data_IF_322322121050
#
_entry.id   IF_322322121050
#
_cell.length_a   1.000
_cell.length_b   1.000
_cell.length_c   1.000
_cell.angle_alpha   90.00
_cell.angle_beta   90.00
_cell.angle_gamma   90.00
#
_symmetry.space_group_name_H-M   'P 1'
#
loop_
_entity.id
_entity.type
_entity.pdbx_description
1 polymer ?
#
# COMPACT_ATOMS: atom_id res chain seq x y z
N UNK A 1 31.22 7.81 3.39
CA UNK A 1 31.55 9.16 3.40
C UNK A 1 30.04 9.68 3.00
N UNK A 2 29.26 8.63 2.76
CA UNK A 2 27.26 9.03 2.41
C UNK A 2 27.03 9.48 0.98
N UNK A 3 28.40 8.80 0.24
CA UNK A 3 28.40 9.03 -1.31
C UNK A 3 27.17 8.72 -1.86
N UNK A 4 26.48 8.79 -2.61
CA UNK A 4 25.48 8.34 -3.78
C UNK A 4 26.41 7.24 -4.54
N UNK A 5 26.35 5.81 -4.35
CA UNK A 5 26.83 4.28 -4.75
C UNK A 5 26.08 4.42 -6.27
N UNK A 6 24.68 4.04 -6.26
CA UNK A 6 23.83 4.76 -7.41
C UNK A 6 22.61 4.95 -6.95
N UNK A 7 21.78 5.63 -8.24
CA UNK A 7 20.44 6.07 -8.51
C UNK A 7 19.80 4.69 -9.43
N UNK A 8 18.67 4.66 -9.01
CA UNK A 8 17.85 3.75 -10.02
C UNK A 8 16.23 4.49 -10.14
N UNK A 9 15.75 5.09 -11.13
CA UNK A 9 14.84 5.40 -11.78
C UNK A 9 14.06 4.18 -12.07
N UNK A 10 12.67 3.72 -12.01
CA UNK A 10 12.04 3.36 -12.93
C UNK A 10 11.42 3.60 -14.04
N UNK A 11 11.70 3.83 -14.79
CA UNK A 11 11.36 4.70 -16.40
C UNK A 11 11.28 4.09 -16.85
N UNK A 12 9.61 4.63 -17.62
CA UNK A 12 8.69 4.02 -18.27
C UNK A 12 7.68 3.33 -17.64
N UNK A 13 7.23 3.50 -16.25
CA UNK A 13 6.19 3.27 -15.21
C UNK A 13 5.56 3.91 -14.98
N UNK A 14 4.53 5.00 -15.67
CA UNK A 14 3.57 5.92 -14.86
C UNK A 14 2.82 4.91 -13.60
N UNK A 15 3.00 3.88 -13.68
CA UNK A 15 2.54 2.96 -12.71
C UNK A 15 2.87 2.62 -10.85
N UNK A 16 4.50 2.41 -11.10
CA UNK A 16 5.23 2.39 -9.98
C UNK A 16 5.79 3.32 -9.27
N UNK A 17 5.32 3.77 -7.91
CA UNK A 17 5.84 4.84 -7.04
C UNK A 17 6.72 3.97 -5.99
N UNK A 18 7.61 4.80 -5.49
CA UNK A 18 8.56 4.40 -3.96
C UNK A 18 8.18 5.08 -2.75
N UNK A 19 6.74 5.10 -2.41
CA UNK A 19 6.34 5.34 -1.52
C UNK A 19 6.82 4.52 0.13
N UNK A 20 7.21 3.80 -0.31
CA UNK A 20 7.79 2.97 1.21
C UNK A 20 9.67 2.91 0.93
N UNK A 21 9.70 2.26 2.05
CA UNK A 21 11.26 2.38 2.52
C UNK A 21 11.80 1.09 2.14
N UNK A 22 13.25 0.94 1.10
CA UNK A 22 13.25 -0.31 1.28
C UNK A 22 14.38 -0.50 2.14
N UNK A 23 14.42 -2.31 2.33
CA UNK A 23 14.82 -3.23 3.31
C UNK A 23 16.91 -3.41 2.58
N UNK A 24 17.60 -3.42 3.77
CA UNK A 24 18.99 -3.41 3.29
C UNK A 24 19.61 -4.58 3.83
N UNK A 25 19.75 -5.77 3.09
CA UNK A 25 20.57 -7.12 3.70
C UNK A 25 21.26 -8.11 3.03
N UNK A 26 21.61 -8.90 3.52
CA UNK A 26 21.77 -10.06 2.80
C UNK A 26 20.78 -10.93 2.27
N UNK A 27 20.73 -11.61 1.18
CA UNK A 27 19.62 -12.94 0.50
C UNK A 27 19.96 -13.82 0.61
N UNK A 28 21.48 -14.22 1.71
CA UNK A 28 22.13 -15.35 2.74
C UNK A 28 22.80 -15.42 3.07
N UNK A 29 23.05 -15.88 4.20
CA UNK A 29 24.18 -15.93 5.07
C UNK A 29 25.64 -15.23 4.95
N UNK A 30 26.32 -16.34 3.53
CA UNK A 30 27.25 -15.39 2.90
C UNK A 30 27.22 -14.63 1.66
N UNK A 31 25.79 -14.07 1.98
CA UNK A 31 25.03 -13.55 0.28
C UNK A 31 25.51 -11.96 0.18
N UNK A 32 25.24 -11.87 -1.06
CA UNK A 32 25.71 -9.78 -1.44
C UNK A 32 24.87 -9.36 -0.74
N UNK A 33 25.10 -8.31 -0.08
CA UNK A 33 24.22 -7.27 0.05
C UNK A 33 23.19 -6.58 -1.26
N UNK A 34 21.97 -6.66 -0.58
CA UNK A 34 21.13 -6.42 -1.56
C UNK A 34 20.02 -5.27 -0.86
N UNK A 35 19.49 -4.26 -1.75
CA UNK A 35 18.56 -3.18 -1.95
C UNK A 35 17.29 -3.78 -2.14
N UNK A 36 15.93 -4.15 -1.07
CA UNK A 36 14.82 -4.79 -1.47
C UNK A 36 13.95 -3.60 -1.13
N UNK A 37 13.53 -3.29 -2.16
CA UNK A 37 12.49 -2.32 -2.65
C UNK A 37 11.18 -2.69 -2.78
N UNK A 38 9.67 -2.26 -2.31
CA UNK A 38 8.76 -2.31 -3.04
C UNK A 38 8.63 -1.44 -3.69
N UNK A 39 7.50 -1.97 -4.61
CA UNK A 39 7.30 -0.77 -5.52
C UNK A 39 5.50 -1.19 -5.87
N UNK A 40 5.45 0.24 -5.85
CA UNK A 40 3.55 0.28 -6.22
C UNK A 40 2.46 1.65 -5.84
N UNK A 41 1.86 2.02 -6.65
CA UNK A 41 1.00 3.17 -6.43
C UNK A 41 0.89 3.52 -4.94
N UNK A 42 -0.02 4.95 -5.09
CA UNK A 42 -0.12 4.54 -3.76
C UNK A 42 -1.51 5.26 -3.84
N UNK A 43 -2.75 4.62 -2.92
CA UNK A 43 -4.15 4.92 -3.64
C UNK A 43 -4.29 6.71 -3.22
N UNK A 44 -3.69 7.03 -2.50
CA UNK A 44 -3.60 9.03 -2.03
C UNK A 44 -5.04 8.38 -1.21
N UNK A 45 -5.32 10.11 -0.36
CA UNK A 45 -6.55 10.16 -0.08
C UNK A 45 -7.50 9.53 -1.16
N UNK A 46 -8.37 8.40 -0.65
CA UNK A 46 -9.34 8.51 -1.78
C UNK A 46 -10.21 9.32 -2.68
N UNK A 47 -10.35 9.72 -2.61
CA UNK A 47 -11.56 10.66 -3.57
C UNK A 47 -13.03 9.90 -3.50
N UNK A 48 -13.66 10.28 -2.28
CA UNK A 48 -14.80 9.74 -2.25
C UNK A 48 -16.16 10.30 -2.85
N UNK A 49 -16.29 10.81 -3.99
CA UNK A 49 -17.48 11.09 -4.41
C UNK A 49 -18.28 10.33 -3.80
N UNK A 50 -18.41 8.80 -4.08
CA UNK A 50 -19.58 7.82 -4.16
C UNK A 50 -19.52 7.01 -2.90
N UNK A 51 -18.63 7.22 -1.75
CA UNK A 51 -18.78 7.22 -0.31
C UNK A 51 -19.04 8.24 0.59
N UNK A 52 -19.04 9.38 0.41
CA UNK A 52 -18.96 10.66 1.33
C UNK A 52 -20.79 10.88 2.07
N UNK A 53 -21.65 9.70 1.28
CA UNK A 53 -22.72 9.75 2.08
C UNK A 53 -22.84 8.73 3.12
N UNK A 54 -21.30 7.70 3.36
CA UNK A 54 -22.12 6.66 4.45
C UNK A 54 -20.94 7.83 5.72
N UNK A 55 -20.07 8.66 5.20
CA UNK A 55 -19.66 9.75 6.32
C UNK A 55 -20.61 10.17 6.85
N UNK A 56 -22.09 10.56 6.81
CA UNK A 56 -23.11 11.16 7.24
C UNK A 56 -23.66 10.95 8.32
N UNK A 57 -23.60 10.89 9.65
CA UNK A 57 -24.12 11.15 10.87
C UNK A 57 -25.59 10.16 10.75
N UNK A 58 -26.36 10.41 9.81
CA UNK A 58 -27.58 9.95 9.52
C UNK A 58 -27.45 8.70 9.04
N UNK A 59 -26.88 7.98 8.61
CA UNK A 59 -26.60 6.34 7.95
C UNK A 59 -26.05 5.72 8.85
N UNK A 60 -27.03 4.75 9.23
CA UNK A 60 -27.10 3.84 10.30
C UNK A 60 -26.06 2.86 9.82
N UNK A 61 -25.14 2.65 11.05
CA UNK A 61 -23.96 1.74 11.25
C UNK A 61 -24.10 0.41 10.70
N UNK A 62 -25.15 -0.12 11.00
CA UNK A 62 -25.24 -1.44 10.45
C UNK A 62 -25.55 -1.38 8.47
N UNK A 63 -26.16 -0.10 8.01
CA UNK A 63 -26.26 -0.14 6.12
C UNK A 63 -24.46 -0.21 5.84
N UNK A 64 -23.85 1.08 6.78
CA UNK A 64 -22.50 1.47 6.60
C UNK A 64 -21.72 0.40 6.56
N UNK A 65 -21.49 -0.63 7.23
CA UNK A 65 -21.03 -2.41 7.50
C UNK A 65 -21.36 -3.50 6.54
N UNK A 66 -22.83 -3.59 5.87
CA UNK A 66 -23.30 -3.78 5.12
C UNK A 66 -22.91 -3.85 3.62
N UNK A 67 -23.10 -2.29 3.31
CA UNK A 67 -22.22 -1.71 2.04
C UNK A 67 -20.93 -2.13 2.09
N UNK A 68 -19.90 -1.75 3.11
CA UNK A 68 -18.55 -2.07 3.27
C UNK A 68 -18.28 -3.21 3.13
N UNK A 69 -18.37 -3.94 4.50
CA UNK A 69 -17.75 -5.48 4.84
C UNK A 69 -18.76 -6.49 3.59
N UNK A 70 -20.40 -6.21 3.53
CA UNK A 70 -20.98 -6.94 2.89
C UNK A 70 -20.42 -6.92 1.45
N UNK A 71 -20.77 -6.11 0.75
CA UNK A 71 -20.32 -5.44 -1.08
C UNK A 71 -18.60 -5.25 -1.13
N UNK A 72 -18.92 -4.12 -0.72
CA UNK A 72 -17.24 -3.62 -1.09
C UNK A 72 -16.10 -4.28 -1.20
N UNK A 73 -15.92 -5.15 0.07
CA UNK A 73 -15.13 -5.75 0.74
C UNK A 73 -14.51 -7.16 -0.40
N UNK A 74 -15.85 -7.44 -0.57
CA UNK A 74 -16.12 -8.84 -1.04
C UNK A 74 -16.25 -8.74 -2.74
N UNK A 75 -16.61 -7.89 -3.64
CA UNK A 75 -17.14 -7.51 -4.73
C UNK A 75 -16.48 -6.47 -5.55
N UNK A 76 -14.99 -7.32 -6.28
CA UNK A 76 -14.38 -6.33 -7.86
C UNK A 76 -14.93 -5.25 -8.05
N UNK A 77 -16.40 -6.14 -8.64
CA UNK A 77 -17.33 -5.12 -9.77
C UNK A 77 -17.40 -3.64 -8.80
N UNK A 78 -18.05 -3.80 -7.66
CA UNK A 78 -18.23 -2.72 -6.44
C UNK A 78 -17.37 -1.52 -6.30
N UNK A 79 -15.91 -2.15 -6.47
CA UNK A 79 -14.77 -1.23 -6.18
C UNK A 79 -14.61 -0.31 -7.56
N UNK A 80 -15.16 -1.06 -8.43
CA UNK A 80 -14.84 -0.58 -10.34
C UNK A 80 -15.58 0.65 -10.40
N UNK A 81 -17.29 0.44 -10.07
CA UNK A 81 -18.32 1.12 -10.03
C UNK A 81 -17.71 2.58 -9.01
N UNK A 82 -16.95 2.27 -7.72
CA UNK A 82 -16.92 3.30 -7.44
C UNK A 82 -15.72 4.10 -7.94
N UNK A 83 -15.01 3.56 -8.83
CA UNK A 83 -14.00 4.22 -9.66
C UNK A 83 -12.48 4.04 -9.12
N UNK A 84 -12.58 2.87 -8.42
CA UNK A 84 -11.07 2.26 -7.79
C UNK A 84 -10.33 1.86 -8.72
N UNK A 85 -9.23 2.49 -9.00
CA UNK A 85 -8.04 2.07 -10.40
C UNK A 85 -6.99 1.05 -9.30
N UNK A 86 -7.10 -0.33 -10.25
CA UNK A 86 -6.32 -0.70 -9.08
C UNK A 86 -4.57 -0.75 -9.78
N UNK A 87 -3.86 -0.26 -8.58
CA UNK A 87 -2.67 -0.03 -8.21
C UNK A 87 -1.69 -1.56 -8.77
N UNK A 88 -0.57 -1.28 -9.52
CA UNK A 88 0.11 -1.90 -9.93
C UNK A 88 1.48 -2.27 -9.08
N UNK A 89 1.46 -3.60 -8.69
CA UNK A 89 2.21 -3.75 -7.13
C UNK A 89 3.74 -4.71 -7.87
N UNK A 90 4.50 -4.36 -7.07
CA UNK A 90 6.13 -5.32 -7.22
C UNK A 90 6.74 -5.39 -6.10
N UNK A 91 7.75 -6.22 -6.37
CA UNK A 91 8.71 -6.10 -5.64
C UNK A 91 10.09 -6.48 -6.25
N UNK A 92 11.39 -5.35 -5.89
CA UNK A 92 12.22 -5.78 -6.36
C UNK A 92 13.76 -6.15 -5.29
N UNK A 93 14.38 -6.91 -6.09
CA UNK A 93 16.05 -6.85 -4.86
C UNK A 93 16.81 -5.92 -5.87
N UNK A 94 17.76 -5.69 -5.94
CA UNK A 94 19.38 -5.06 -6.48
C UNK A 94 20.34 -5.26 -5.61
N UNK A 95 21.28 -5.70 -6.21
CA UNK A 95 23.15 -5.66 -5.64
C UNK A 95 23.37 -4.45 -5.35
N UNK A 96 23.26 -4.35 -3.92
CA UNK A 96 23.59 -3.14 -3.31
C UNK A 96 24.87 -1.70 -3.27
N UNK A 97 25.63 -2.81 -4.18
CA UNK A 97 26.56 -2.13 -4.88
C UNK A 97 26.88 -1.39 -6.02
N UNK A 98 26.17 -2.32 -7.19
CA UNK A 98 25.62 -2.19 -8.58
C UNK A 98 24.39 -1.15 -8.78
N UNK A 99 23.31 -1.67 -7.88
CA UNK A 99 22.52 -1.09 -8.34
C UNK A 99 20.98 -2.14 -9.44
N UNK A 100 21.84 -3.44 -9.63
CA UNK A 100 21.98 -4.24 -10.71
C UNK A 100 20.44 -5.00 -9.94
N UNK A 101 19.42 -5.60 -10.89
CA UNK A 101 17.91 -6.23 -9.87
C UNK A 101 18.54 -7.24 -9.90
N UNK A 102 18.64 -8.51 -9.01
CA UNK A 102 18.81 -9.52 -8.87
C UNK A 102 17.96 -10.35 -9.10
N UNK A 103 16.34 -10.05 -8.53
CA UNK A 103 15.13 -11.04 -9.17
C UNK A 103 14.24 -9.81 -8.87
N UNK A 104 12.78 -10.24 -9.33
CA UNK A 104 11.84 -9.18 -9.77
C UNK A 104 10.42 -10.20 -9.65
N UNK A 105 9.25 -9.46 -9.00
CA UNK A 105 8.20 -9.71 -8.40
C UNK A 105 7.11 -8.97 -8.55
N UNK A 106 6.50 -9.28 -9.53
CA UNK A 106 5.23 -8.37 -10.01
C UNK A 106 3.86 -9.14 -9.04
N UNK A 107 3.36 -8.52 -8.54
CA UNK A 107 2.25 -9.05 -7.67
C UNK A 107 0.74 -8.48 -8.23
N UNK A 108 -0.32 -9.05 -8.13
CA UNK A 108 -1.73 -8.98 -8.40
C UNK A 108 -1.79 -7.70 -7.82
N UNK A 109 -2.11 -7.04 -8.40
CA UNK A 109 -3.03 -5.29 -8.97
C UNK A 109 -3.83 -5.05 -7.73
N UNK A 110 -3.60 -3.95 -6.98
CA UNK A 110 -4.28 -3.84 -5.60
C UNK A 110 -5.61 -3.18 -6.04
N UNK A 111 -6.59 -3.48 -6.02
CA UNK A 111 -8.10 -2.71 -6.30
C UNK A 111 -8.63 -2.71 -4.90
N UNK A 112 -8.10 -2.10 -4.11
CA UNK A 112 -8.66 -1.72 -2.79
C UNK A 112 -7.94 0.03 -1.88
N UNK A 113 -8.68 0.10 -1.18
CA UNK A 113 -8.12 1.76 -0.85
C UNK A 113 -7.44 1.44 0.52
N UNK A 114 -7.59 0.40 0.71
CA UNK A 114 -6.12 0.15 2.26
C UNK A 114 -5.66 -0.96 1.79
N UNK A 115 -4.36 -1.55 2.93
CA UNK A 115 -3.89 -2.88 2.72
C UNK A 115 -4.85 -3.93 3.82
N UNK A 116 -4.20 -5.25 3.03
CA UNK A 116 -5.08 -6.06 3.99
C UNK A 116 -4.77 -5.72 5.62
N UNK A 117 -5.61 -6.30 6.29
CA UNK A 117 -5.38 -5.78 7.73
C UNK A 117 -6.16 -4.49 8.14
N UNK A 118 -5.56 -3.47 7.31
CA UNK A 118 -5.85 -2.01 7.25
C UNK A 118 -7.27 -2.29 6.45
N UNK A 119 -7.60 -2.31 5.45
CA UNK A 119 -9.00 -2.27 5.18
C UNK A 119 -10.46 -2.86 5.58
N UNK A 120 -9.95 -3.46 6.81
CA UNK A 120 -11.24 -4.21 7.89
C UNK A 120 -11.32 -3.10 8.78
N UNK A 121 -10.44 -2.48 9.35
CA UNK A 121 -11.00 -1.00 10.46
C UNK A 121 -11.06 0.21 9.53
N UNK A 122 -10.95 0.27 8.20
CA UNK A 122 -10.97 2.07 7.90
C UNK A 122 -12.13 2.27 7.65
N UNK A 123 -13.11 2.01 7.68
CA UNK A 123 -14.25 2.40 8.27
C UNK A 123 -14.74 2.80 9.57
N UNK A 124 -14.36 1.97 10.38
CA UNK A 124 -13.83 2.26 12.00
C UNK A 124 -13.40 3.83 12.22
N UNK A 125 -12.00 3.46 11.64
CA UNK A 125 -10.96 4.74 11.66
C UNK A 125 -11.73 5.88 10.84
N UNK A 126 -12.61 5.51 9.95
CA UNK A 126 -13.29 7.10 9.06
C UNK A 126 -14.10 7.43 10.03
N UNK A 127 -15.07 6.51 10.77
CA UNK A 127 -16.43 6.78 11.29
C UNK A 127 -15.45 7.55 12.39
N UNK A 128 -14.97 7.14 13.23
CA UNK A 128 -14.21 7.72 14.73
C UNK A 128 -13.53 9.28 14.13
N UNK A 129 -12.67 9.41 13.41
CA UNK A 129 -12.30 10.85 12.48
C UNK A 129 -13.55 11.23 12.12
N UNK A 130 -14.52 11.45 11.27
CA UNK A 130 -15.65 12.27 11.46
C UNK A 130 -16.40 12.83 12.26
N UNK A 131 -16.52 11.55 13.78
CA UNK A 131 -16.82 12.12 15.16
C UNK A 131 -16.09 13.15 16.19
N UNK A 132 -14.48 13.02 15.84
CA UNK A 132 -13.80 13.66 16.76
C UNK A 132 -12.73 14.15 15.31
N UNK A 133 -13.00 15.36 15.03
CA UNK A 133 -11.85 16.24 13.56
C UNK A 133 -10.88 16.94 14.41
N UNK A 134 -10.70 16.85 15.38
CA UNK A 134 -9.75 17.32 16.34
C UNK A 134 -9.04 16.89 16.76
N UNK A 135 -9.01 15.45 16.53
CA UNK A 135 -7.43 14.39 16.90
C UNK A 135 -6.98 13.97 15.32
N UNK A 136 -5.91 14.31 15.35
CA UNK A 136 -5.34 14.31 13.71
C UNK A 136 -4.75 12.98 13.76
N UNK A 137 -4.56 12.50 15.06
CA UNK A 137 -3.79 10.80 15.42
C UNK A 137 -4.67 9.86 15.30
N UNK A 138 -6.30 9.84 14.79
CA UNK A 138 -7.08 9.26 14.36
C UNK A 138 -6.78 8.65 12.66
N UNK A 139 -6.15 9.66 11.99
CA UNK A 139 -6.13 8.98 10.42
C UNK A 139 -4.79 8.89 10.31
N UNK A 140 -4.29 7.95 10.80
CA UNK A 140 -2.61 7.29 9.79
C UNK A 140 -4.06 6.51 8.12
N UNK A 141 -3.57 7.51 7.30
CA UNK A 141 -3.65 7.13 5.63
C UNK A 141 -3.12 4.98 5.39
N UNK A 142 -3.64 3.99 5.36
CA UNK A 142 -3.11 3.28 4.87
C UNK A 142 -2.21 3.01 4.29
N UNK A 143 -0.80 2.54 4.41
CA UNK A 143 0.47 2.97 3.59
C UNK A 143 0.12 1.86 2.64
N UNK A 144 0.51 2.04 0.53
CA UNK A 144 0.26 1.45 -0.47
C UNK A 144 1.13 0.42 -0.07
N UNK A 145 1.84 -0.04 0.54
CA UNK A 145 2.55 -1.08 0.92
C UNK A 145 3.15 -1.50 1.82
N UNK A 146 3.28 -3.08 2.81
CA UNK A 146 4.36 -3.08 3.41
C UNK A 146 5.88 -2.71 3.10
N UNK A 147 6.82 -2.39 4.21
CA UNK A 147 8.07 -2.38 4.47
C UNK A 147 8.69 -3.91 4.65
N UNK A 148 9.43 -3.90 3.29
CA UNK A 148 9.70 -5.49 2.91
C UNK A 148 10.78 -6.18 4.26
N UNK A 149 10.56 -6.96 4.54
CA UNK A 149 12.04 -8.06 5.60
C UNK A 149 12.80 -8.71 5.27
N UNK A 150 14.19 -8.28 5.45
CA UNK A 150 15.05 -9.82 5.06
C UNK A 150 15.16 -10.43 6.52
N UNK A 151 15.00 -11.60 6.44
CA UNK A 151 14.92 -12.36 7.73
C UNK A 151 16.59 -12.96 7.69
N UNK A 152 17.72 -13.14 8.86
CA UNK A 152 19.02 -13.50 9.03
C UNK A 152 19.09 -14.61 8.03
N UNK A 153 18.40 -15.41 7.32
CA UNK A 153 18.56 -16.20 6.94
C UNK A 153 18.28 -15.59 5.12
N UNK A 154 18.25 -14.59 5.16
CA UNK A 154 18.10 -14.19 3.48
C UNK A 154 16.84 -13.88 2.74
N UNK A 155 15.44 -14.87 3.39
CA UNK A 155 14.21 -15.27 3.12
C UNK A 155 13.61 -13.48 3.03
N UNK A 156 12.73 -12.89 2.45
CA UNK A 156 12.11 -11.61 2.12
C UNK A 156 10.62 -12.24 1.99
#
# INVERSE_FOLDING_TARGET
>A
DGALVWERQWSGMQTYGGWQYPAVGRLAPNGRLAVVAPLGGITSMPNFPGLSWLDKPRVPQWLKELFYKGMYLRFPWVRRLMGVVPLPNAVAAMDAETGRTIWWVEEPAWDRIAMAGDEEKYLERRTRWAADREREDLWCLPDPWGIPLIAGDGAV
#
